data_IF_489823952329
#
_entry.id   IF_489823952329
#
_cell.length_a   1.000
_cell.length_b   1.000
_cell.length_c   1.000
_cell.angle_alpha   90.00
_cell.angle_beta   90.00
_cell.angle_gamma   90.00
#
_symmetry.space_group_name_H-M   'P 1'
#
loop_
_entity.id
_entity.type
_entity.pdbx_description
1 polymer ?
#
# COMPACT_ATOMS: atom_id res chain seq x y z
N UNK A 1 -3.66 -6.71 10.10
CA UNK A 1 -1.85 -6.87 10.01
C UNK A 1 -2.16 -4.78 10.31
N UNK A 2 -2.07 -4.51 11.70
CA UNK A 2 -1.82 -4.73 13.26
C UNK A 2 -2.84 -4.80 14.47
N UNK A 3 -3.87 -5.59 14.51
CA UNK A 3 -4.73 -5.29 15.53
C UNK A 3 -4.36 -6.13 16.83
N UNK A 4 -4.51 -5.06 17.56
CA UNK A 4 -4.17 -5.53 18.79
C UNK A 4 -3.96 -4.53 20.18
N UNK A 5 -5.23 -4.04 20.24
CA UNK A 5 -5.63 -3.54 21.48
C UNK A 5 -5.56 -4.31 22.78
N UNK A 6 -5.04 -5.80 22.55
CA UNK A 6 -4.93 -6.80 23.33
C UNK A 6 -3.37 -6.97 24.44
N UNK A 7 -2.46 -6.02 23.89
CA UNK A 7 -0.93 -5.89 24.35
C UNK A 7 0.03 -6.70 23.59
N UNK A 8 -0.55 -7.39 22.03
CA UNK A 8 0.07 -8.53 21.50
C UNK A 8 0.54 -7.28 20.15
N UNK A 9 1.04 -6.26 20.30
CA UNK A 9 1.01 -5.29 19.37
C UNK A 9 2.35 -5.64 18.72
N UNK A 10 2.80 -6.19 17.54
CA UNK A 10 4.16 -6.58 16.93
C UNK A 10 4.58 -6.20 15.74
N UNK A 11 5.45 -5.19 15.80
CA UNK A 11 6.25 -4.96 14.72
C UNK A 11 6.57 -6.25 13.11
N UNK A 12 5.95 -6.14 12.45
CA UNK A 12 6.05 -6.82 11.38
C UNK A 12 7.19 -6.15 10.43
N UNK A 13 8.49 -7.00 9.96
CA UNK A 13 9.17 -6.55 8.67
C UNK A 13 8.87 -7.68 8.00
N UNK A 14 8.68 -7.27 6.36
CA UNK A 14 8.36 -8.00 5.34
C UNK A 14 9.57 -7.89 4.09
N UNK A 15 10.25 -8.96 4.03
CA UNK A 15 11.16 -8.89 2.71
C UNK A 15 10.57 -9.41 1.40
N UNK A 16 11.21 -9.36 0.64
CA UNK A 16 10.83 -9.86 -1.06
C UNK A 16 10.03 -11.05 -0.80
N UNK A 17 10.70 -12.32 -0.29
CA UNK A 17 10.37 -13.69 0.14
C UNK A 17 9.34 -14.06 1.62
N UNK A 18 9.03 -13.12 1.73
CA UNK A 18 7.72 -13.11 2.43
C UNK A 18 6.17 -12.46 2.09
N UNK A 19 6.47 -12.40 0.38
CA UNK A 19 5.20 -11.69 0.20
C UNK A 19 4.95 -13.12 -0.91
N UNK A 20 3.56 -13.58 -0.80
CA UNK A 20 2.67 -14.52 -1.40
C UNK A 20 2.66 -13.99 -2.82
N UNK A 21 2.03 -12.76 -3.11
CA UNK A 21 1.99 -12.66 -4.58
C UNK A 21 2.85 -11.44 -4.69
N UNK A 22 3.61 -11.54 -6.23
CA UNK A 22 4.47 -10.61 -6.44
C UNK A 22 3.62 -9.23 -7.00
N UNK A 23 2.40 -9.21 -6.77
CA UNK A 23 2.72 -7.69 -7.38
C UNK A 23 2.96 -6.68 -5.91
N UNK A 24 2.75 -6.63 -4.84
CA UNK A 24 3.75 -5.90 -4.13
C UNK A 24 4.93 -5.87 -3.93
N UNK A 25 5.63 -6.76 -4.63
CA UNK A 25 7.07 -7.88 -4.72
C UNK A 25 7.45 -6.42 -5.38
N UNK A 26 6.48 -6.31 -6.92
CA UNK A 26 7.16 -4.98 -7.83
C UNK A 26 6.55 -3.72 -7.17
N UNK A 27 5.06 -3.83 -6.43
CA UNK A 27 4.89 -2.19 -6.02
C UNK A 27 5.84 -1.60 -5.68
N UNK A 28 6.52 -2.49 -4.08
CA UNK A 28 6.96 -2.05 -3.13
C UNK A 28 9.15 -2.06 -3.69
N UNK A 29 8.77 -1.69 -4.80
CA UNK A 29 10.82 -2.27 -6.04
C UNK A 29 11.65 -2.98 -5.07
N UNK A 30 10.81 -4.21 -4.26
CA UNK A 30 11.96 -5.08 -4.02
C UNK A 30 12.32 -6.11 -5.17
N UNK A 31 11.65 -6.01 -6.43
CA UNK A 31 12.16 -6.65 -7.92
C UNK A 31 11.85 -5.46 -9.06
N UNK A 32 12.67 -5.82 -9.93
CA UNK A 32 12.34 -4.96 -11.31
C UNK A 32 10.56 -5.38 -12.27
N UNK A 33 10.44 -4.29 -12.68
CA UNK A 33 9.69 -4.48 -13.47
C UNK A 33 9.85 -4.70 -14.61
N UNK A 34 9.83 -6.44 -15.38
CA UNK A 34 10.38 -7.17 -15.86
C UNK A 34 9.01 -6.42 -17.49
N UNK A 35 9.48 -6.24 -18.63
CA UNK A 35 8.50 -6.54 -20.61
C UNK A 35 6.97 -7.36 -19.82
N UNK A 36 7.67 -8.37 -19.99
CA UNK A 36 6.33 -9.54 -19.23
C UNK A 36 5.16 -9.32 -18.30
N UNK A 37 5.53 -8.42 -17.34
CA UNK A 37 4.77 -7.63 -16.14
C UNK A 37 4.20 -6.37 -16.86
N UNK A 38 4.76 -5.71 -17.59
CA UNK A 38 4.40 -4.50 -18.35
C UNK A 38 3.01 -4.76 -19.42
N UNK A 39 3.24 -5.56 -20.26
CA UNK A 39 2.91 -6.39 -21.08
C UNK A 39 0.97 -6.73 -20.48
N UNK A 40 0.86 -7.02 -18.91
CA UNK A 40 -0.37 -7.00 -18.80
C UNK A 40 -0.50 -8.97 -18.53
N UNK A 41 0.12 -9.80 -18.91
CA UNK A 41 0.05 -10.96 -19.25
C UNK A 41 -0.68 -11.80 -17.70
N UNK A 42 0.36 -11.10 -16.31
CA UNK A 42 -0.40 -11.98 -15.41
C UNK A 42 -2.14 -11.59 -15.00
N UNK A 43 -2.64 -10.63 -15.99
CA UNK A 43 -3.93 -9.46 -15.40
C UNK A 43 -4.61 -10.55 -16.26
N UNK A 44 -4.56 -11.19 -17.68
CA UNK A 44 -5.80 -11.60 -19.14
C UNK A 44 -5.74 -13.04 -18.61
N UNK A 45 -6.56 -14.20 -18.95
CA UNK A 45 -7.94 -12.84 -18.90
C UNK A 45 -8.70 -12.68 -17.64
N UNK A 46 -8.06 -13.22 -16.22
CA UNK A 46 -8.73 -13.53 -15.24
C UNK A 46 -9.46 -11.81 -14.63
N UNK A 47 -8.63 -11.49 -14.38
CA UNK A 47 -8.47 -9.74 -13.79
C UNK A 47 -9.11 -8.89 -14.67
N UNK A 48 -8.84 -8.98 -16.07
CA UNK A 48 -9.06 -7.93 -17.25
C UNK A 48 -9.71 -8.43 -18.81
N UNK A 49 -10.38 -7.40 -18.91
CA UNK A 49 -11.07 -8.61 -20.18
C UNK A 49 -10.47 -8.60 -21.82
N UNK A 50 -9.30 -7.68 -21.70
CA UNK A 50 -8.50 -7.82 -22.92
C UNK A 50 -7.07 -7.48 -22.30
N UNK A 51 -6.23 -7.69 -22.92
CA UNK A 51 -4.64 -7.58 -22.66
C UNK A 51 -3.95 -6.33 -22.59
N UNK A 52 -4.57 -5.20 -23.30
CA UNK A 52 -4.33 -3.90 -23.31
C UNK A 52 -4.37 -3.01 -22.65
N UNK A 53 -5.75 -3.45 -21.60
CA UNK A 53 -6.29 -3.31 -20.47
C UNK A 53 -5.14 -3.45 -19.30
N UNK A 54 -4.86 -5.12 -19.20
CA UNK A 54 -3.90 -5.29 -18.18
C UNK A 54 -2.55 -4.61 -18.38
N UNK A 55 -2.06 -4.28 -19.95
CA UNK A 55 -1.30 -3.34 -19.62
C UNK A 55 -1.01 -1.62 -19.38
N UNK A 56 -2.24 -1.43 -19.69
CA UNK A 56 -2.16 0.12 -18.75
C UNK A 56 -2.19 -0.27 -17.60
N UNK A 57 -3.00 -0.85 -16.81
CA UNK A 57 -2.76 -0.86 -15.11
C UNK A 57 -1.44 -1.13 -15.05
N UNK A 58 -0.78 -2.28 -15.50
CA UNK A 58 0.50 -2.30 -15.29
C UNK A 58 1.73 -0.87 -15.33
N UNK A 59 1.15 -0.27 -16.15
CA UNK A 59 2.30 1.00 -16.22
C UNK A 59 1.92 2.42 -15.48
N UNK A 60 0.36 2.18 -15.15
CA UNK A 60 0.12 3.20 -14.17
C UNK A 60 -0.29 2.98 -12.66
N UNK A 61 0.57 1.82 -12.34
CA UNK A 61 0.21 1.34 -10.91
C UNK A 61 1.45 1.94 -10.50
N UNK A 62 0.88 2.68 -9.29
CA UNK A 62 1.78 3.39 -8.26
C UNK A 62 3.01 1.91 -7.95
N UNK A 63 4.55 2.69 -7.93
CA UNK A 63 5.59 1.95 -7.29
C UNK A 63 6.65 2.23 -6.56
N UNK A 64 6.88 1.97 -6.04
CA UNK A 64 8.62 2.69 -5.72
C UNK A 64 9.95 2.40 -6.13
N UNK A 65 10.69 3.27 -5.81
CA UNK A 65 12.25 2.95 -6.66
C UNK A 65 12.89 1.56 -6.41
N UNK A 66 12.83 0.75 -7.81
CA UNK A 66 14.04 -0.16 -7.46
C UNK A 66 14.99 -0.37 -7.16
N UNK A 67 15.91 -0.98 -6.08
CA UNK A 67 16.83 -1.15 -5.25
C UNK A 67 16.71 0.31 -4.38
N UNK A 68 15.91 0.53 -4.03
CA UNK A 68 15.64 1.67 -2.67
C UNK A 68 15.92 1.49 -1.60
N UNK A 69 14.80 0.02 -1.85
CA UNK A 69 14.45 -0.29 -0.68
C UNK A 69 14.62 -1.87 -0.30
N UNK A 70 14.94 -2.48 0.58
CA UNK A 70 15.24 -3.92 0.94
C UNK A 70 13.84 -4.66 1.00
N UNK A 71 12.80 -3.68 2.04
CA UNK A 71 11.47 -4.54 2.35
C UNK A 71 11.10 -3.38 3.19
N UNK A 72 9.22 -3.70 4.14
CA UNK A 72 8.69 -3.01 4.39
C UNK A 72 8.49 -3.07 5.73
N UNK A 73 8.76 -2.35 6.91
CA UNK A 73 8.28 -2.61 8.26
C UNK A 73 7.01 -1.83 8.61
N UNK A 74 5.97 -3.00 9.38
CA UNK A 74 4.68 -2.03 9.94
C UNK A 74 4.61 -2.37 11.12
N UNK A 75 4.45 -1.23 11.60
CA UNK A 75 4.77 -0.83 13.14
C UNK A 75 3.18 -0.59 13.74
N UNK A 76 2.79 -0.35 15.02
CA UNK A 76 1.89 0.23 15.64
C UNK A 76 2.30 1.58 15.80
N UNK A 77 1.42 3.31 15.09
CA UNK A 77 1.44 4.30 14.84
C UNK A 77 1.69 5.00 16.29
N UNK A 78 1.45 4.46 17.82
CA UNK A 78 1.30 5.26 18.63
C UNK A 78 3.23 4.79 19.77
N UNK A 79 4.04 3.71 18.49
CA UNK A 79 4.76 3.12 19.48
C UNK A 79 5.94 4.28 18.60
N UNK A 80 5.50 4.80 17.35
CA UNK A 80 6.51 5.61 16.12
C UNK A 80 6.91 7.12 17.51
N UNK A 81 8.30 7.32 17.36
CA UNK A 81 9.03 8.21 17.73
C UNK A 81 9.29 9.24 17.01
N UNK A 82 8.97 8.81 15.95
CA UNK A 82 9.32 10.23 14.83
C UNK A 82 8.14 10.62 14.08
N UNK A 83 7.84 11.44 12.90
CA UNK A 83 6.82 12.01 12.07
C UNK A 83 7.04 10.73 10.66
N UNK A 84 6.16 9.85 10.48
CA UNK A 84 6.00 9.30 9.48
C UNK A 84 5.47 9.44 8.40
N UNK A 85 6.01 9.34 6.67
CA UNK A 85 5.75 10.06 5.71
C UNK A 85 4.45 9.05 5.39
N UNK A 86 4.00 8.28 5.85
CA UNK A 86 2.59 7.58 5.57
C UNK A 86 1.90 6.46 6.52
N UNK A 87 0.79 6.87 6.93
CA UNK A 87 0.05 6.26 8.00
C UNK A 87 -1.12 5.32 6.88
N UNK A 88 -1.10 4.47 7.55
CA UNK A 88 -2.22 2.93 6.91
C UNK A 88 -3.54 2.71 7.86
N UNK A 89 -4.24 3.45 7.62
CA UNK A 89 -5.32 2.87 8.79
C UNK A 89 -6.49 2.34 7.93
N UNK A 90 -6.98 1.02 8.29
CA UNK A 90 -8.29 0.47 8.38
C UNK A 90 -9.26 0.69 8.48
N UNK A 91 -10.25 1.74 8.05
CA UNK A 91 -11.53 2.62 8.39
C UNK A 91 -12.77 2.23 7.94
N UNK A 92 -13.88 2.24 8.49
CA UNK A 92 -15.21 1.69 8.03
C UNK A 92 -15.69 3.23 7.55
N UNK A 93 -16.65 3.44 6.82
CA UNK A 93 -17.55 4.60 6.44
C UNK A 93 -18.03 5.47 7.48
N UNK A 94 -18.16 5.56 8.87
CA UNK A 94 -18.07 6.07 9.81
C UNK A 94 -16.70 6.37 10.33
N UNK A 95 -15.73 5.95 10.63
CA UNK A 95 -14.61 5.93 11.03
C UNK A 95 -13.95 7.28 9.97
N UNK A 96 -14.01 7.01 8.55
CA UNK A 96 -13.75 7.60 7.64
C UNK A 96 -14.29 9.60 7.54
N UNK A 97 -15.74 9.53 7.80
CA UNK A 97 -16.52 10.54 8.15
C UNK A 97 -15.60 11.27 9.34
N UNK A 98 -15.48 10.61 10.46
CA UNK A 98 -14.96 11.26 11.76
C UNK A 98 -13.73 11.58 11.68
N UNK A 99 -12.87 11.05 10.78
CA UNK A 99 -11.60 11.68 10.49
C UNK A 99 -11.80 13.13 9.95
N UNK A 100 -12.68 13.15 9.15
CA UNK A 100 -13.26 14.45 8.11
C UNK A 100 -13.67 15.60 9.00
N UNK A 101 -14.46 15.23 9.80
CA UNK A 101 -15.43 15.97 10.79
C UNK A 101 -13.42 16.90 11.83
N UNK A 102 -12.91 16.02 12.29
CA UNK A 102 -11.77 15.88 12.93
C UNK A 102 -10.65 17.14 12.31
N UNK A 103 -10.43 16.78 10.82
CA UNK A 103 -9.77 17.75 10.24
C UNK A 103 -10.77 19.09 9.80
N UNK A 104 -11.81 19.15 9.50
CA UNK A 104 -12.55 20.47 9.58
C UNK A 104 -12.55 21.59 11.14
N UNK A 105 -12.82 20.08 12.02
CA UNK A 105 -12.67 20.88 13.19
C UNK A 105 -10.94 21.64 13.70
N UNK A 106 -10.42 21.05 13.59
CA UNK A 106 -8.44 21.67 13.36
C UNK A 106 -8.44 22.75 12.22
N UNK A 107 -8.60 22.89 11.47
CA UNK A 107 -8.32 24.10 10.63
C UNK A 107 -9.20 24.50 9.73
N UNK A 108 -10.79 24.14 9.42
CA UNK A 108 -11.75 24.32 8.25
C UNK A 108 -11.61 23.74 7.53
N UNK A 109 -10.78 23.16 7.11
CA UNK A 109 -10.95 22.15 5.82
C UNK A 109 -11.02 20.80 5.02
N UNK A 110 -11.64 20.57 4.39
CA UNK A 110 -12.11 19.49 3.50
C UNK A 110 -10.39 18.62 3.42
N UNK A 111 -10.60 17.32 2.88
CA UNK A 111 -9.35 16.60 2.51
C UNK A 111 -9.78 16.50 0.97
N UNK A 112 -9.20 16.64 0.61
CA UNK A 112 -8.78 16.70 -1.21
C UNK A 112 -7.81 15.60 -1.69
N UNK A 113 -8.93 15.24 -2.72
CA UNK A 113 -8.33 13.87 -3.99
C UNK A 113 -6.93 14.71 -4.61
#
# INVERSE_FOLDING_TARGET
>A
FTRSQDGHEETIAMFKEDHWCFEPVIGLGLTKRIPEFLDGNHRYPDSVKTLEAGAQWCKNMPYLPYGKYEGIVSAPVHLCNFIPDLIMMHVDGRMATYLMIIRNYIDGKDITC
#
